data_IF_302640913301
#
_entry.id   IF_302640913301
#
_cell.length_a   1.000
_cell.length_b   1.000
_cell.length_c   1.000
_cell.angle_alpha   90.00
_cell.angle_beta   90.00
_cell.angle_gamma   90.00
#
_symmetry.space_group_name_H-M   'P 1'
#
loop_
_entity.id
_entity.type
_entity.pdbx_description
1 polymer ?
#
# COMPACT_ATOMS: atom_id res chain seq x y z
N UNK A 1 -41.10 -41.84 55.02
CA UNK A 1 -40.19 -42.17 54.55
C UNK A 1 -39.70 -42.63 53.30
N UNK A 2 -39.82 -41.29 52.44
CA UNK A 2 -39.96 -41.57 51.12
C UNK A 2 -38.98 -40.67 50.32
N UNK A 3 -38.11 -41.53 49.51
CA UNK A 3 -37.12 -41.42 49.07
C UNK A 3 -37.52 -40.79 47.43
N UNK A 4 -37.25 -39.47 46.98
CA UNK A 4 -37.40 -39.73 45.40
C UNK A 4 -35.77 -39.61 44.79
N UNK A 5 -35.99 -40.02 43.79
CA UNK A 5 -34.87 -40.07 42.34
C UNK A 5 -34.52 -38.98 41.96
N UNK A 6 -33.25 -38.37 41.81
CA UNK A 6 -32.95 -37.27 41.34
C UNK A 6 -32.55 -37.68 39.62
N UNK A 7 -32.71 -36.67 39.32
CA UNK A 7 -33.21 -37.05 37.44
C UNK A 7 -31.71 -36.23 37.05
N UNK A 8 -30.94 -36.77 36.43
CA UNK A 8 -30.13 -36.18 35.56
C UNK A 8 -30.60 -35.14 34.34
N UNK A 9 -29.85 -34.30 34.46
CA UNK A 9 -30.11 -33.50 32.62
C UNK A 9 -29.27 -34.28 31.93
N UNK A 10 -29.55 -35.28 30.67
CA UNK A 10 -28.53 -34.86 29.76
C UNK A 10 -27.95 -34.05 28.98
N UNK A 11 -26.66 -34.03 29.27
CA UNK A 11 -25.91 -33.33 28.36
C UNK A 11 -25.98 -33.99 26.99
N UNK A 12 -26.46 -32.78 26.20
CA UNK A 12 -26.46 -32.61 24.61
C UNK A 12 -25.22 -32.02 24.22
N UNK A 13 -24.05 -32.80 23.67
CA UNK A 13 -23.06 -32.46 23.22
C UNK A 13 -23.36 -31.42 21.80
N UNK A 14 -23.22 -30.31 21.48
CA UNK A 14 -23.35 -30.13 19.92
C UNK A 14 -22.17 -31.09 19.07
N UNK A 15 -22.86 -31.89 18.37
CA UNK A 15 -22.35 -32.77 16.93
C UNK A 15 -21.91 -31.72 16.13
N UNK A 16 -20.90 -31.27 16.28
CA UNK A 16 -19.60 -30.31 15.04
C UNK A 16 -19.35 -31.24 13.96
N UNK A 17 -20.25 -31.56 12.80
CA UNK A 17 -20.09 -32.50 11.96
C UNK A 17 -19.00 -31.43 11.42
N UNK A 18 -17.46 -32.18 11.39
CA UNK A 18 -16.17 -32.37 10.83
C UNK A 18 -16.83 -33.10 9.54
N UNK A 19 -17.08 -31.66 8.72
CA UNK A 19 -17.30 -31.70 7.40
C UNK A 19 -15.57 -31.69 6.37
N UNK A 20 -14.98 -32.80 6.10
CA UNK A 20 -13.91 -32.46 5.66
C UNK A 20 -14.12 -31.50 4.53
N UNK A 21 -13.40 -30.50 4.72
CA UNK A 21 -12.85 -29.09 3.67
C UNK A 21 -12.36 -29.51 3.17
N UNK A 22 -13.02 -29.73 1.55
CA UNK A 22 -11.80 -29.99 0.26
C UNK A 22 -11.03 -28.56 0.06
N UNK A 23 -10.02 -28.96 -0.11
CA UNK A 23 -8.95 -27.20 0.27
C UNK A 23 -9.44 -26.59 -0.92
N UNK A 24 -9.62 -25.12 -0.48
CA UNK A 24 -10.07 -24.52 -2.23
C UNK A 24 -8.31 -24.26 -2.97
N UNK A 25 -8.56 -24.28 -4.40
CA UNK A 25 -7.24 -23.80 -5.28
C UNK A 25 -7.39 -22.10 -5.04
N UNK A 26 -8.44 -21.81 -4.67
CA UNK A 26 -8.47 -19.80 -4.69
C UNK A 26 -9.46 -19.67 -3.77
N UNK A 27 -9.07 -18.86 -2.94
CA UNK A 27 -9.76 -17.73 -2.51
C UNK A 27 -9.82 -16.60 -2.88
N UNK A 28 -10.92 -16.00 -3.29
CA UNK A 28 -11.17 -14.48 -3.72
C UNK A 28 -11.79 -13.53 -2.66
N UNK A 29 -11.94 -12.67 -2.31
CA UNK A 29 -11.69 -11.94 -1.36
C UNK A 29 -12.39 -10.48 -1.71
N UNK A 30 -13.67 -10.36 -1.76
CA UNK A 30 -13.64 -8.99 -2.24
C UNK A 30 -14.84 -7.98 -1.17
N UNK A 31 -14.00 -7.46 -0.61
CA UNK A 31 -14.27 -6.29 0.62
C UNK A 31 -15.56 -5.38 0.55
N UNK A 32 -15.27 -4.52 -0.82
CA UNK A 32 -16.49 -3.76 -1.45
C UNK A 32 -17.62 -4.37 -1.98
N UNK A 33 -17.89 -6.02 -2.11
CA UNK A 33 -18.41 -6.48 -2.96
C UNK A 33 -20.00 -6.31 -3.07
N UNK A 34 -20.62 -5.27 -4.32
CA UNK A 34 -22.50 -5.37 -4.41
C UNK A 34 -22.51 -6.84 -5.07
N UNK A 35 -24.22 -6.67 -5.39
CA UNK A 35 -24.56 -8.08 -5.99
C UNK A 35 -24.28 -8.16 -7.56
N UNK A 36 -24.19 -6.91 -7.92
CA UNK A 36 -23.67 -7.21 -9.37
C UNK A 36 -22.33 -7.28 -9.59
N UNK A 37 -21.07 -6.88 -8.62
CA UNK A 37 -19.88 -7.01 -8.84
C UNK A 37 -19.33 -8.77 -8.48
N UNK A 38 -20.06 -9.10 -7.72
CA UNK A 38 -20.05 -10.35 -7.05
C UNK A 38 -20.37 -11.52 -8.11
N UNK A 39 -21.47 -11.33 -8.73
CA UNK A 39 -22.07 -11.76 -10.20
C UNK A 39 -20.86 -11.83 -11.81
N UNK A 40 -20.38 -10.27 -11.92
CA UNK A 40 -19.64 -10.36 -13.05
C UNK A 40 -17.84 -11.46 -12.43
N UNK A 41 -17.79 -10.79 -11.03
CA UNK A 41 -16.58 -12.07 -10.66
C UNK A 41 -17.10 -12.91 -10.80
N UNK A 42 -17.68 -13.54 -10.49
CA UNK A 42 -18.07 -15.15 -10.48
C UNK A 42 -17.96 -15.82 -12.25
N UNK A 43 -18.12 -14.69 -13.63
CA UNK A 43 -18.64 -15.19 -14.31
C UNK A 43 -16.91 -15.21 -15.19
N UNK A 44 -16.20 -14.05 -14.47
CA UNK A 44 -15.09 -13.81 -14.86
C UNK A 44 -13.75 -14.48 -14.29
N UNK A 45 -14.06 -15.01 -12.84
CA UNK A 45 -13.43 -16.68 -12.28
C UNK A 45 -13.80 -17.67 -12.95
N UNK A 46 -14.62 -17.86 -13.57
CA UNK A 46 -15.19 -19.27 -14.28
C UNK A 46 -14.55 -19.50 -15.58
N UNK A 47 -14.50 -18.30 -16.40
CA UNK A 47 -13.37 -18.16 -17.69
C UNK A 47 -12.33 -18.15 -17.17
N UNK A 48 -11.99 -17.80 -16.39
CA UNK A 48 -10.34 -17.88 -16.04
C UNK A 48 -9.59 -19.01 -15.57
N UNK A 49 -10.36 -19.37 -15.13
CA UNK A 49 -9.50 -21.02 -14.52
C UNK A 49 -11.19 -22.48 -14.49
N UNK A 50 -10.96 -22.35 -15.54
CA UNK A 50 -12.34 -23.42 -15.73
C UNK A 50 -12.18 -24.73 -14.70
N UNK A 51 -12.74 -25.40 -14.28
CA UNK A 51 -12.55 -26.59 -13.32
C UNK A 51 -12.00 -26.65 -12.06
N UNK A 52 -11.64 -25.50 -11.81
CA UNK A 52 -11.09 -25.48 -10.62
C UNK A 52 -12.16 -24.88 -9.18
N UNK A 53 -11.45 -25.97 -7.65
CA UNK A 53 -12.64 -25.13 -6.70
C UNK A 53 -12.07 -23.53 -6.16
N UNK A 54 -12.97 -22.73 -6.37
CA UNK A 54 -12.89 -21.29 -6.37
C UNK A 54 -14.03 -21.18 -5.00
N UNK A 55 -13.49 -20.48 -3.98
CA UNK A 55 -14.28 -19.79 -3.17
C UNK A 55 -14.56 -18.16 -3.33
N UNK A 56 -14.85 -18.14 -3.46
CA UNK A 56 -15.57 -16.19 -2.96
C UNK A 56 -16.12 -15.46 -1.79
N UNK A 57 -15.43 -15.08 -1.21
CA UNK A 57 -16.03 -14.52 0.09
C UNK A 57 -16.34 -13.01 0.46
N UNK A 58 -17.31 -12.88 0.74
CA UNK A 58 -17.69 -10.95 0.77
C UNK A 58 -17.90 -11.32 2.28
N UNK A 59 -18.01 -9.65 2.69
CA UNK A 59 -18.17 -9.66 4.10
C UNK A 59 -20.06 -9.44 4.23
N UNK A 60 -20.63 -10.02 5.43
CA UNK A 60 -21.62 -9.62 5.81
C UNK A 60 -23.05 -10.18 5.72
N UNK A 61 -23.32 -11.05 5.53
CA UNK A 61 -24.83 -12.04 5.60
C UNK A 61 -25.73 -11.18 4.88
N UNK A 62 -25.73 -11.16 3.20
CA UNK A 62 -26.30 -10.27 2.21
C UNK A 62 -26.41 -11.45 1.30
N UNK A 63 -26.19 -12.59 1.36
CA UNK A 63 -26.19 -13.43 -0.29
C UNK A 63 -26.21 -14.86 0.02
N UNK A 64 -27.06 -15.59 0.05
CA UNK A 64 -27.35 -17.24 0.18
C UNK A 64 -26.22 -17.75 -0.06
N UNK A 65 -25.57 -18.58 0.24
CA UNK A 65 -24.46 -19.21 0.03
C UNK A 65 -25.09 -20.14 -1.31
N UNK A 66 -24.46 -19.85 -2.22
CA UNK A 66 -24.24 -20.47 -4.31
C UNK A 66 -23.65 -20.89 -4.40
N UNK A 67 -23.55 -22.50 -4.56
CA UNK A 67 -22.62 -23.16 -5.39
C UNK A 67 -23.23 -23.14 -6.90
N UNK A 68 -22.07 -23.46 -7.75
CA UNK A 68 -22.24 -23.47 -9.25
C UNK A 68 -20.92 -23.27 -9.93
N UNK A 69 -20.67 -24.34 -10.81
CA UNK A 69 -19.11 -24.62 -11.71
C UNK A 69 -18.10 -24.75 -11.08
N UNK A 70 -18.56 -25.28 -9.57
CA UNK A 70 -17.04 -25.04 -8.81
C UNK A 70 -16.45 -24.22 -7.89
N UNK A 71 -17.87 -23.08 -8.50
CA UNK A 71 -17.55 -21.79 -7.70
C UNK A 71 -18.43 -21.44 -6.65
N UNK A 72 -18.08 -21.48 -5.36
CA UNK A 72 -18.71 -21.11 -4.08
C UNK A 72 -18.75 -19.87 -3.09
N UNK A 73 -20.29 -19.33 -3.37
CA UNK A 73 -19.91 -17.81 -2.77
C UNK A 73 -20.00 -18.29 -0.96
N UNK A 74 -19.48 -17.75 0.14
CA UNK A 74 -19.37 -17.51 1.39
C UNK A 74 -19.18 -16.50 2.13
N UNK A 75 -19.59 -16.43 3.60
CA UNK A 75 -19.93 -15.39 3.92
C UNK A 75 -18.68 -15.51 5.18
N UNK A 76 -18.65 -14.19 5.56
CA UNK A 76 -17.61 -13.76 7.00
C UNK A 76 -18.45 -12.86 7.67
N UNK A 77 -17.75 -12.69 8.65
CA UNK A 77 -18.13 -11.49 9.60
C UNK A 77 -16.98 -10.61 9.51
N UNK A 78 -17.03 -9.95 8.97
CA UNK A 78 -15.80 -8.31 8.79
C UNK A 78 -16.37 -7.92 10.00
N UNK A 79 -14.76 -7.53 10.40
CA UNK A 79 -14.74 -6.45 11.69
C UNK A 79 -14.42 -4.76 11.17
N UNK A 80 -14.87 -4.64 9.94
CA UNK A 80 -14.14 -3.37 8.96
C UNK A 80 -15.38 -2.61 9.27
N UNK A 81 -15.32 -1.47 10.00
CA UNK A 81 -16.10 -0.32 10.22
C UNK A 81 -16.71 0.31 8.86
N UNK A 82 -15.64 0.91 8.53
CA UNK A 82 -15.88 1.30 6.99
C UNK A 82 -14.65 0.88 5.99
N UNK A 83 -14.85 0.34 4.84
CA UNK A 83 -14.24 -0.16 3.44
C UNK A 83 -13.13 1.35 3.03
N UNK A 84 -12.26 1.92 3.18
CA UNK A 84 -11.57 3.00 2.70
C UNK A 84 -11.73 2.86 0.95
N UNK A 85 -11.88 2.20 0.07
CA UNK A 85 -12.36 2.12 -1.13
C UNK A 85 -10.93 2.19 -1.75
N UNK A 86 -10.57 2.75 -1.46
CA UNK A 86 -9.17 3.38 -2.22
C UNK A 86 -7.56 2.72 -2.15
N UNK A 87 -7.63 1.67 -0.97
CA UNK A 87 -6.84 0.64 -0.45
C UNK A 87 -7.12 -0.57 0.34
N UNK A 88 -6.27 -1.62 0.41
CA UNK A 88 -6.93 -2.49 1.44
C UNK A 88 -6.35 -2.11 2.32
N UNK A 89 -7.22 -2.42 3.61
CA UNK A 89 -6.67 -1.94 5.01
C UNK A 89 -6.33 -3.30 5.93
N UNK A 90 -5.68 -3.47 7.14
CA UNK A 90 -5.38 -4.52 7.78
C UNK A 90 -6.53 -5.42 8.19
N UNK A 91 -7.91 -5.09 8.08
CA UNK A 91 -8.99 -5.96 8.33
C UNK A 91 -9.01 -6.69 7.16
N UNK A 92 -8.87 -5.90 5.82
CA UNK A 92 -9.22 -6.90 4.71
C UNK A 92 -8.11 -8.06 5.01
N UNK A 93 -6.79 -7.81 4.79
CA UNK A 93 -5.79 -8.55 4.95
C UNK A 93 -5.91 -9.91 6.13
N UNK A 94 -6.54 -9.11 7.09
CA UNK A 94 -6.54 -10.23 8.58
C UNK A 94 -7.28 -11.32 7.88
N UNK A 95 -8.74 -10.47 7.28
CA UNK A 95 -10.20 -11.57 7.42
C UNK A 95 -9.62 -12.52 6.23
N UNK A 96 -9.10 -12.24 5.08
CA UNK A 96 -8.67 -12.55 3.99
C UNK A 96 -7.68 -13.89 4.38
N UNK A 97 -6.87 -13.39 5.28
CA UNK A 97 -6.05 -14.52 5.47
C UNK A 97 -6.57 -15.30 6.33
N UNK A 98 -6.86 -15.18 7.54
CA UNK A 98 -7.92 -16.06 8.17
C UNK A 98 -8.58 -16.97 7.14
N UNK A 99 -9.32 -16.39 6.47
CA UNK A 99 -9.75 -17.29 5.42
C UNK A 99 -9.34 -18.43 4.57
N UNK A 100 -8.31 -17.99 4.11
CA UNK A 100 -7.26 -18.52 3.34
C UNK A 100 -6.74 -20.03 4.18
N UNK A 101 -6.52 -19.87 5.36
CA UNK A 101 -6.18 -20.56 6.30
C UNK A 101 -7.29 -21.70 6.65
N UNK A 102 -7.76 -21.48 6.86
CA UNK A 102 -9.65 -21.94 7.72
C UNK A 102 -10.21 -22.79 6.28
N UNK A 103 -10.38 -22.54 4.93
CA UNK A 103 -10.58 -23.39 3.52
C UNK A 103 -9.19 -23.73 3.22
N UNK A 104 -8.06 -23.59 3.74
CA UNK A 104 -6.81 -24.50 3.60
C UNK A 104 -6.39 -24.18 1.83
N UNK A 105 -6.22 -22.55 1.32
CA UNK A 105 -6.54 -22.25 0.20
C UNK A 105 -4.99 -22.24 -0.35
N UNK A 106 -4.75 -22.40 -1.43
CA UNK A 106 -3.41 -22.88 -2.25
C UNK A 106 -2.85 -21.62 -2.19
N UNK A 107 -4.18 -20.57 -3.08
CA UNK A 107 -3.48 -18.65 -3.39
C UNK A 107 -4.98 -18.03 -2.60
N UNK A 108 -4.71 -16.41 -2.33
CA UNK A 108 -5.75 -15.97 -1.75
C UNK A 108 -5.28 -15.07 -2.76
N UNK A 109 -6.84 -14.32 -3.45
CA UNK A 109 -6.80 -12.91 -3.84
C UNK A 109 -7.51 -11.92 -3.33
N UNK A 110 -7.41 -10.58 -3.19
CA UNK A 110 -8.21 -9.76 -2.66
C UNK A 110 -8.34 -8.59 -3.84
N UNK A 111 -9.49 -8.36 -3.85
CA UNK A 111 -9.33 -7.26 -4.97
C UNK A 111 -10.19 -6.10 -3.86
N UNK A 112 -10.25 -5.24 -4.15
CA UNK A 112 -10.63 -3.74 -3.44
C UNK A 112 -11.84 -3.41 -4.07
N UNK A 113 -12.29 -2.44 -3.89
CA UNK A 113 -13.32 -1.00 -4.61
C UNK A 113 -13.48 -1.52 -6.26
N UNK A 114 -13.91 -1.31 -7.01
CA UNK A 114 -13.95 -1.47 -8.53
C UNK A 114 -13.26 -2.81 -9.05
N UNK A 115 -13.31 -3.43 -8.78
CA UNK A 115 -12.59 -5.26 -9.00
C UNK A 115 -13.31 -5.69 -10.29
N UNK A 116 -14.43 -5.19 -10.86
CA UNK A 116 -14.78 -5.44 -11.91
C UNK A 116 -13.74 -4.70 -13.09
N UNK A 117 -13.13 -3.67 -13.13
CA UNK A 117 -12.31 -2.83 -14.18
C UNK A 117 -11.01 -3.55 -13.71
N UNK A 118 -10.61 -4.69 -13.10
CA UNK A 118 -9.21 -5.04 -13.22
C UNK A 118 -9.55 -6.03 -14.69
N UNK A 119 -8.24 -5.87 -15.47
CA UNK A 119 -8.37 -6.51 -16.82
C UNK A 119 -8.52 -7.86 -16.58
N UNK A 120 -8.87 -8.40 -17.47
CA UNK A 120 -8.58 -10.52 -17.40
C UNK A 120 -7.16 -11.19 -17.31
N UNK A 121 -6.29 -10.12 -18.40
CA UNK A 121 -4.77 -10.32 -18.23
C UNK A 121 -4.16 -10.49 -16.67
N UNK A 122 -4.88 -9.16 -16.23
CA UNK A 122 -3.86 -8.99 -14.56
C UNK A 122 -4.62 -9.83 -13.81
N UNK A 123 -6.02 -10.09 -13.49
CA UNK A 123 -6.39 -10.93 -12.97
C UNK A 123 -5.63 -12.60 -12.94
N UNK A 124 -6.10 -13.16 -14.27
CA UNK A 124 -5.00 -14.20 -14.75
C UNK A 124 -3.42 -14.05 -13.81
N UNK A 125 -2.69 -12.54 -14.61
CA UNK A 125 -1.60 -12.93 -14.12
C UNK A 125 -1.42 -13.09 -12.47
N UNK A 126 -2.37 -12.22 -11.38
CA UNK A 126 -1.82 -12.39 -10.05
C UNK A 126 -2.78 -13.60 -9.79
N UNK A 127 -3.57 -14.39 -9.98
CA UNK A 127 -3.90 -15.93 -9.57
C UNK A 127 -2.24 -16.79 -9.83
N UNK A 128 -1.92 -16.80 -10.88
CA UNK A 128 -1.05 -17.65 -11.58
C UNK A 128 0.72 -17.67 -11.43
N UNK A 129 0.73 -16.09 -10.75
CA UNK A 129 1.96 -15.38 -10.04
C UNK A 129 2.16 -16.92 -9.26
N UNK A 130 0.94 -16.83 -7.86
CA UNK A 130 0.93 -17.44 -6.51
C UNK A 130 0.43 -18.65 -7.17
N UNK A 131 -0.06 -19.03 -7.75
CA UNK A 131 -0.55 -20.83 -7.84
C UNK A 131 0.57 -21.31 -8.41
N UNK A 132 1.46 -21.16 -9.08
CA UNK A 132 2.48 -21.79 -10.23
C UNK A 132 3.61 -21.33 -9.18
N UNK A 133 3.37 -21.03 -7.55
CA UNK A 133 4.92 -21.12 -6.82
C UNK A 133 6.10 -20.52 -7.40
N UNK A 134 5.72 -19.20 -7.77
CA UNK A 134 6.36 -17.81 -8.58
C UNK A 134 6.56 -16.82 -7.55
N UNK A 135 5.34 -16.51 -6.87
CA UNK A 135 5.18 -15.84 -6.02
C UNK A 135 4.56 -15.74 -4.60
N UNK A 136 5.13 -15.73 -3.53
CA UNK A 136 4.26 -15.07 -2.10
C UNK A 136 3.27 -14.29 -1.48
N UNK A 137 3.90 -13.16 -2.80
CA UNK A 137 3.22 -11.78 -3.05
C UNK A 137 3.38 -11.53 -4.14
N UNK A 138 1.91 -11.60 -4.92
CA UNK A 138 1.53 -10.98 -6.44
C UNK A 138 0.97 -9.51 -6.29
N UNK A 139 1.95 -8.54 -6.86
CA UNK A 139 1.14 -7.23 -6.89
C UNK A 139 0.78 -6.49 -8.23
N UNK A 140 -0.50 -5.55 -8.15
CA UNK A 140 -0.84 -5.14 -9.42
C UNK A 140 0.20 -3.92 -10.00
N UNK A 141 0.59 -3.95 -11.41
CA UNK A 141 1.20 -2.85 -11.75
C UNK A 141 -0.03 -2.32 -13.09
N UNK A 142 -0.10 -0.98 -12.56
CA UNK A 142 -1.54 -0.56 -13.86
C UNK A 142 -0.86 0.22 -14.25
N UNK A 143 -1.46 0.28 -15.52
CA UNK A 143 -1.50 1.48 -16.33
C UNK A 143 -1.86 2.58 -15.78
N UNK A 144 -1.39 3.94 -15.47
CA UNK A 144 -1.31 4.72 -14.58
C UNK A 144 -0.86 6.35 -15.68
N UNK A 145 -1.45 7.22 -15.56
CA UNK A 145 -0.88 8.73 -16.19
C UNK A 145 -0.33 9.19 -14.92
N UNK A 146 0.45 10.53 -15.79
CA UNK A 146 1.05 10.69 -15.22
C UNK A 146 1.20 11.39 -13.99
N UNK A 147 -0.45 11.66 -13.46
CA UNK A 147 -0.97 12.69 -12.66
C UNK A 147 -1.43 11.23 -11.50
N UNK A 148 -1.79 10.21 -11.77
CA UNK A 148 -2.09 8.84 -10.85
C UNK A 148 -0.62 8.70 -10.00
N UNK A 149 -1.10 7.80 -8.89
CA UNK A 149 -0.48 7.62 -7.52
C UNK A 149 0.88 8.20 -7.58
N UNK A 150 0.73 9.77 -7.53
CA UNK A 150 1.52 10.56 -6.82
C UNK A 150 2.70 10.18 -5.25
N UNK A 151 1.43 9.99 -4.10
CA UNK A 151 2.56 9.34 -3.19
C UNK A 151 2.44 8.64 -3.18
N UNK A 152 2.66 7.16 -4.32
CA UNK A 152 2.84 5.88 -4.16
C UNK A 152 4.50 6.43 -4.96
N UNK A 153 4.18 7.32 -6.33
CA UNK A 153 5.87 8.14 -6.61
C UNK A 153 7.23 8.36 -6.00
N UNK A 154 5.91 9.18 -5.16
CA UNK A 154 7.02 10.35 -4.26
C UNK A 154 7.42 9.76 -2.95
N UNK A 155 6.88 9.23 -2.55
CA UNK A 155 7.40 9.01 -1.29
C UNK A 155 7.30 7.04 -0.67
N UNK A 156 5.98 6.13 -1.20
CA UNK A 156 5.54 4.82 -0.69
C UNK A 156 6.37 3.82 -1.88
N UNK A 157 6.92 4.12 -2.63
CA UNK A 157 7.52 3.33 -3.96
C UNK A 157 9.18 3.36 -3.52
N UNK A 158 9.68 5.11 -3.26
CA UNK A 158 10.68 5.23 -3.01
C UNK A 158 12.00 4.84 -1.60
N UNK A 159 10.65 4.69 -0.67
CA UNK A 159 11.05 4.58 0.88
C UNK A 159 11.01 2.55 1.11
N UNK A 160 10.10 2.30 0.29
CA UNK A 160 9.94 0.79 0.29
C UNK A 160 11.24 0.18 -0.19
N UNK A 161 11.39 0.61 -1.53
CA UNK A 161 12.08 0.03 -2.63
C UNK A 161 14.14 0.42 -1.63
N UNK A 162 13.99 1.57 -1.30
CA UNK A 162 15.53 1.69 -0.29
C UNK A 162 15.58 1.00 0.64
N UNK A 163 14.42 1.17 1.24
CA UNK A 163 14.59 0.23 2.46
C UNK A 163 14.04 -1.17 2.75
N UNK A 164 13.35 -2.12 2.01
CA UNK A 164 13.25 -2.98 2.02
C UNK A 164 13.66 -3.98 0.99
N UNK A 165 14.22 -3.26 -0.31
CA UNK A 165 14.44 -3.59 -1.69
C UNK A 165 12.88 -4.13 -2.39
N UNK A 166 11.61 -3.48 -2.05
CA UNK A 166 10.64 -4.09 -3.19
C UNK A 166 10.61 -3.40 -4.03
N UNK A 167 10.05 -3.75 -5.33
CA UNK A 167 10.24 -3.88 -6.75
C UNK A 167 8.64 -3.37 -6.92
N UNK A 168 7.87 -3.51 -5.96
CA UNK A 168 6.53 -2.74 -6.18
C UNK A 168 6.48 -1.44 -6.85
N UNK A 169 5.91 -1.06 -7.10
CA UNK A 169 5.54 0.57 -7.66
C UNK A 169 3.98 0.54 -6.49
N UNK A 170 3.20 0.18 -6.20
CA UNK A 170 2.09 0.31 -5.39
C UNK A 170 1.98 -0.56 -4.26
N UNK A 171 2.52 -0.10 -3.47
CA UNK A 171 3.47 -0.82 -2.29
C UNK A 171 2.19 -0.82 -1.36
N UNK A 172 0.98 0.50 -1.20
CA UNK A 172 -0.11 0.02 -0.48
C UNK A 172 -1.19 -0.36 -1.78
N UNK A 173 -1.41 -1.73 -1.49
CA UNK A 173 -2.02 -2.40 -2.95
C UNK A 173 -3.71 -2.01 -2.57
N UNK A 174 -4.31 -1.76 -3.90
CA UNK A 174 -5.67 -1.90 -3.92
C UNK A 174 -6.31 -3.66 -4.20
N UNK A 175 -4.78 -4.34 -4.79
CA UNK A 175 -5.35 -5.52 -5.30
C UNK A 175 -4.19 -6.46 -4.97
N UNK A 176 -4.47 -7.58 -4.51
CA UNK A 176 -3.44 -8.82 -4.11
C UNK A 176 -3.78 -9.65 -4.14
N UNK A 177 -2.43 -10.62 -4.48
CA UNK A 177 -2.38 -12.18 -4.37
C UNK A 177 -1.38 -12.34 -3.16
N UNK A 178 -1.56 -13.62 -2.51
CA UNK A 178 -0.63 -14.39 -2.23
C UNK A 178 -0.78 -15.78 -1.35
N UNK A 179 0.26 -16.21 -1.41
CA UNK A 179 0.32 -17.27 -0.66
C UNK A 179 -0.40 -18.27 0.62
N UNK A 180 -0.14 -19.04 0.72
CA UNK A 180 -0.58 -19.86 2.15
C UNK A 180 0.48 -19.38 3.49
N UNK A 181 1.58 -19.20 2.73
CA UNK A 181 2.65 -18.92 4.36
C UNK A 181 2.61 -17.45 4.32
N UNK A 182 1.80 -16.43 2.72
CA UNK A 182 2.01 -15.33 3.16
C UNK A 182 1.02 -14.51 3.94
N UNK A 183 0.08 -15.66 3.76
CA UNK A 183 -1.32 -15.50 4.67
C UNK A 183 -1.24 -15.86 6.13
N UNK A 184 -0.35 -16.46 6.58
CA UNK A 184 0.12 -17.01 8.18
C UNK A 184 1.05 -15.75 8.35
N UNK A 185 1.87 -15.02 7.65
CA UNK A 185 2.41 -14.53 7.96
C UNK A 185 1.72 -12.58 8.64
N UNK A 186 0.71 -12.39 7.80
CA UNK A 186 -0.22 -11.45 7.44
C UNK A 186 -1.13 -11.24 8.82
N UNK A 187 -1.72 -12.59 9.25
CA UNK A 187 -2.70 -12.83 10.35
C UNK A 187 -1.66 -12.36 11.80
N UNK A 188 0.14 -13.21 12.01
CA UNK A 188 0.80 -12.94 12.70
C UNK A 188 1.18 -11.16 13.29
N UNK A 189 1.17 -10.22 11.89
CA UNK A 189 1.39 -9.51 12.02
C UNK A 189 -0.11 -8.10 12.20
N UNK A 190 -1.26 -8.10 11.49
CA UNK A 190 -2.45 -7.95 11.87
C UNK A 190 -2.61 -8.21 13.38
N UNK A 191 -2.43 -8.54 14.04
CA UNK A 191 -2.53 -8.97 15.23
C UNK A 191 -1.98 -7.68 16.62
N UNK A 192 -1.63 -6.89 16.14
CA UNK A 192 -0.94 -6.06 16.83
C UNK A 192 -1.51 -4.48 16.81
N UNK A 193 -2.30 -4.18 18.00
CA UNK A 193 -3.05 -3.04 17.69
C UNK A 193 -1.93 -1.66 17.97
N UNK A 194 -1.99 -1.36 16.94
CA UNK A 194 -1.57 0.19 16.35
C UNK A 194 -2.55 0.97 17.34
N UNK A 195 -1.92 1.62 18.38
CA UNK A 195 -2.74 2.60 19.46
C UNK A 195 -3.70 3.70 18.61
N UNK A 196 -4.48 3.81 18.92
CA UNK A 196 -5.32 5.44 19.08
C UNK A 196 -6.11 5.98 17.84
N UNK A 197 -6.07 5.21 17.02
CA UNK A 197 -6.14 6.41 15.47
C UNK A 197 -7.80 6.34 15.06
N UNK A 198 -8.75 6.67 14.94
CA UNK A 198 -10.04 6.71 14.07
C UNK A 198 -10.28 5.85 12.99
N UNK A 199 -9.09 5.59 12.21
CA UNK A 199 -8.91 4.88 10.88
C UNK A 199 -8.29 3.47 10.93
N UNK A 200 -8.55 2.69 10.37
CA UNK A 200 -8.43 1.36 10.12
C UNK A 200 -7.19 1.42 10.11
N UNK A 201 -6.21 0.69 10.37
CA UNK A 201 -4.48 0.58 10.44
C UNK A 201 -4.25 -0.04 9.10
N UNK A 202 -3.69 0.55 8.52
CA UNK A 202 -2.41 0.40 6.83
C UNK A 202 -1.60 -1.21 7.16
N UNK A 203 -1.76 -1.78 6.76
CA UNK A 203 -0.35 -3.08 6.45
C UNK A 203 0.47 -2.76 5.15
N UNK A 204 1.81 -3.03 5.39
CA UNK A 204 2.87 -2.67 4.25
C UNK A 204 3.16 -4.58 3.97
N UNK A 205 2.15 -4.80 2.98
CA UNK A 205 2.10 -6.75 2.68
C UNK A 205 3.67 -6.54 2.29
N UNK A 206 4.33 -5.76 1.23
CA UNK A 206 5.59 -5.71 0.92
C UNK A 206 7.18 -5.61 1.51
N UNK A 207 6.54 -4.80 3.29
CA UNK A 207 7.79 -4.58 3.94
C UNK A 207 7.59 -6.29 4.80
N UNK A 208 6.48 -6.50 4.96
CA UNK A 208 6.40 -8.25 5.62
C UNK A 208 6.91 -9.55 4.58
N UNK A 209 6.86 -9.10 3.64
CA UNK A 209 7.51 -10.54 2.35
C UNK A 209 8.80 -10.07 2.90
N UNK A 210 9.40 -9.05 2.29
CA UNK A 210 11.34 -8.92 2.22
C UNK A 210 11.48 -8.92 3.77
N UNK A 211 11.00 -8.69 5.03
CA UNK A 211 11.28 -9.36 6.35
C UNK A 211 11.78 -10.87 6.35
N UNK A 212 10.35 -11.33 6.09
CA UNK A 212 10.34 -12.72 5.98
C UNK A 212 10.99 -13.50 4.91
N UNK A 213 11.83 -12.14 3.90
CA UNK A 213 12.41 -13.10 2.70
C UNK A 213 11.31 -14.20 2.01
N UNK A 214 10.55 -13.57 1.62
CA UNK A 214 9.25 -13.95 0.38
C UNK A 214 9.59 -13.39 -1.29
N UNK A 215 9.10 -13.96 -1.75
CA UNK A 215 9.69 -13.60 -3.42
C UNK A 215 7.91 -12.77 -3.40
N UNK A 216 8.26 -11.81 -3.97
CA UNK A 216 7.69 -10.51 -4.37
C UNK A 216 7.53 -10.30 -5.64
N UNK A 217 6.95 -10.51 -6.53
CA UNK A 217 6.30 -10.22 -8.35
C UNK A 217 5.52 -9.11 -8.25
N UNK A 218 5.87 -7.98 -9.33
CA UNK A 218 5.21 -7.07 -10.25
C UNK A 218 4.00 -7.64 -11.20
N UNK A 219 3.10 -7.52 -11.22
CA UNK A 219 1.86 -8.27 -12.35
C UNK A 219 1.69 -6.95 -13.02
N UNK A 220 1.97 -6.71 -14.67
CA UNK A 220 1.26 -6.01 -15.38
C UNK A 220 -0.43 -6.38 -15.49
N UNK A 221 -1.19 -5.70 -14.84
CA UNK A 221 -2.17 -5.71 -15.04
C UNK A 221 -3.15 -4.82 -15.57
N UNK A 222 -2.70 -4.01 -16.90
CA UNK A 222 -3.56 -3.01 -17.61
C UNK A 222 -4.10 -1.64 -16.63
N UNK A 223 -5.65 -1.16 -17.24
CA UNK A 223 -5.74 -0.68 -16.86
C UNK A 223 -6.80 -1.26 -15.73
N UNK A 224 -6.93 -0.09 -14.82
CA UNK A 224 -7.77 -0.09 -13.51
C UNK A 224 -8.59 1.12 -13.22
N UNK A 225 -9.40 0.88 -12.93
CA UNK A 225 -10.64 2.36 -12.19
C UNK A 225 -9.64 2.39 -10.70
N UNK A 226 -8.78 3.29 -10.44
CA UNK A 226 -8.37 3.52 -9.28
C UNK A 226 -9.19 4.83 -8.22
N UNK A 227 -10.28 4.58 -7.23
CA UNK A 227 -11.03 4.98 -6.51
C UNK A 227 -10.03 6.29 -5.63
N UNK A 228 -10.37 7.16 -5.95
CA UNK A 228 -9.91 8.70 -5.29
C UNK A 228 -10.66 9.05 -4.23
N UNK A 229 -10.34 9.11 -3.19
CA UNK A 229 -10.52 9.48 -2.00
C UNK A 229 -11.37 11.00 -1.70
N UNK A 230 -12.04 11.42 -2.90
CA UNK A 230 -13.01 12.73 -2.94
C UNK A 230 -13.53 13.65 -1.92
N UNK A 231 -13.85 12.56 -0.64
CA UNK A 231 -14.41 13.32 0.60
C UNK A 231 -13.63 13.49 1.90
N UNK A 232 -11.82 13.69 1.33
CA UNK A 232 -11.11 13.52 2.74
C UNK A 232 -10.45 14.52 2.34
N UNK A 233 -9.60 15.14 3.16
CA UNK A 233 -8.31 16.74 3.48
C UNK A 233 -7.28 15.65 3.04
N UNK A 234 -6.58 16.07 1.72
CA UNK A 234 -5.61 15.79 1.93
C UNK A 234 -4.35 15.40 2.71
N UNK A 235 -3.88 16.89 3.50
CA UNK A 235 -3.49 16.66 4.89
C UNK A 235 -3.24 15.37 5.40
N UNK A 236 -4.77 15.28 5.96
CA UNK A 236 -5.00 13.65 6.78
C UNK A 236 -5.16 12.68 6.07
N UNK A 237 -5.24 12.71 5.06
CA UNK A 237 -4.93 11.39 4.04
C UNK A 237 -3.45 11.26 3.73
N UNK A 238 -2.52 12.14 3.75
CA UNK A 238 -0.95 11.78 3.73
C UNK A 238 -0.67 11.56 4.68
N UNK A 239 -1.07 12.14 6.14
CA UNK A 239 -0.85 11.90 7.53
C UNK A 239 -1.08 10.65 7.85
N UNK A 240 -2.07 9.99 7.53
CA UNK A 240 -2.62 8.69 7.78
C UNK A 240 -1.80 7.90 6.90
N UNK A 241 -1.60 7.58 5.61
CA UNK A 241 -0.41 6.99 4.76
C UNK A 241 0.95 7.21 5.24
N UNK A 242 1.56 7.95 4.89
CA UNK A 242 2.88 8.29 5.65
C UNK A 242 3.10 8.14 7.23
N UNK A 243 2.41 8.41 8.13
CA UNK A 243 2.50 7.98 9.38
C UNK A 243 2.23 6.20 9.72
N UNK A 244 1.44 6.04 9.14
CA UNK A 244 1.37 4.40 9.13
C UNK A 244 2.71 3.59 8.46
N UNK A 245 3.16 4.08 7.37
CA UNK A 245 4.46 3.94 6.65
C UNK A 245 5.68 4.22 7.68
N UNK A 246 5.98 5.26 8.27
CA UNK A 246 6.95 5.53 9.37
C UNK A 246 7.42 5.01 10.50
N UNK A 247 5.47 4.42 10.73
CA UNK A 247 5.41 4.02 11.98
C UNK A 247 6.10 2.19 11.75
N UNK A 248 5.67 1.61 10.72
CA UNK A 248 6.01 0.21 9.54
C UNK A 248 7.48 0.33 10.04
N UNK A 249 8.51 1.61 8.94
CA UNK A 249 9.84 1.35 9.18
C UNK A 249 10.89 1.86 10.55
N UNK A 250 10.09 2.07 11.58
CA UNK A 250 10.36 2.02 13.13
C UNK A 250 10.23 0.68 13.29
N UNK A 251 9.19 -0.08 12.86
CA UNK A 251 9.13 -1.83 14.09
C UNK A 251 10.42 -2.12 13.31
N UNK A 252 10.49 -1.84 11.78
CA UNK A 252 11.56 -2.64 11.39
C UNK A 252 13.02 -2.38 11.24
N UNK A 253 13.14 -1.88 11.82
CA UNK A 253 14.39 -0.93 11.98
C UNK A 253 15.22 -1.69 11.89
N UNK A 254 15.63 -3.06 12.47
CA UNK A 254 16.88 -3.79 12.62
C UNK A 254 16.93 -5.07 11.35
N UNK A 255 16.06 -4.78 9.92
CA UNK A 255 16.06 -5.20 9.10
C UNK A 255 16.52 -4.52 7.94
N UNK A 256 15.99 -3.23 7.66
CA UNK A 256 16.46 -2.00 6.50
C UNK A 256 17.63 -1.92 6.76
N UNK A 257 17.77 -1.43 7.97
CA UNK A 257 19.60 -0.79 8.48
C UNK A 257 20.55 -2.21 7.57
N UNK A 258 20.16 -3.06 7.79
CA UNK A 258 21.33 -4.29 7.55
C UNK A 258 20.78 -4.87 6.20
N UNK A 259 19.96 -5.15 5.14
CA UNK A 259 19.24 -4.80 3.95
C UNK A 259 20.05 -4.63 3.36
N UNK A 260 20.61 -4.98 1.98
CA UNK A 260 20.96 -4.31 0.94
C UNK A 260 20.25 -3.83 0.30
N UNK A 261 20.36 -2.35 -0.70
CA UNK A 261 19.52 -2.00 -1.38
C UNK A 261 19.66 -3.19 -2.33
N UNK A 262 17.73 -2.76 -3.48
CA UNK A 262 17.85 -3.76 -4.35
C UNK A 262 18.47 -2.77 -5.65
N UNK A 263 19.05 -3.17 -6.32
CA UNK A 263 19.83 -2.98 -7.78
C UNK A 263 18.08 -2.19 -8.29
N UNK A 264 18.24 -0.83 -8.88
CA UNK A 264 17.02 -0.51 -9.68
C UNK A 264 16.85 -1.39 -10.85
N UNK A 265 15.29 -2.05 -10.63
CA UNK A 265 14.93 -2.83 -11.98
C UNK A 265 15.12 -1.66 -13.37
N UNK A 266 15.77 -1.87 -14.23
CA UNK A 266 15.67 -1.35 -15.52
C UNK A 266 14.33 -1.72 -15.91
N UNK A 267 13.21 -0.86 -16.26
CA UNK A 267 12.45 -0.68 -16.87
C UNK A 267 12.58 -1.35 -17.80
N UNK A 268 11.58 -3.19 -17.97
CA UNK A 268 11.33 -3.50 -19.39
C UNK A 268 10.38 -3.46 -20.20
N UNK A 269 9.73 -2.40 -20.14
CA UNK A 269 8.96 -1.95 -21.36
C UNK A 269 8.66 -0.44 -21.31
N UNK A 270 8.80 0.44 -22.15
CA UNK A 270 8.34 2.04 -22.17
C UNK A 270 6.99 1.75 -22.08
N UNK A 271 6.13 2.34 -21.12
CA UNK A 271 4.71 2.86 -21.47
C UNK A 271 4.34 3.69 -22.35
N UNK A 272 3.33 3.31 -23.52
CA UNK A 272 2.84 4.15 -24.17
C UNK A 272 2.67 5.55 -23.70
N UNK A 273 3.02 7.35 -24.67
CA UNK A 273 2.19 7.91 -23.79
C UNK A 273 1.00 8.98 -24.17
N UNK A 274 0.72 8.91 -23.15
CA UNK A 274 -0.76 9.79 -23.46
C UNK A 274 -0.74 11.65 -23.72
N UNK A 275 -1.54 12.04 -24.41
CA UNK A 275 -1.03 13.27 -24.83
C UNK A 275 -2.01 14.41 -23.41
N UNK A 276 -1.36 14.90 -22.97
CA UNK A 276 -1.44 16.02 -21.63
C UNK A 276 -1.68 17.30 -22.35
N UNK A 277 -2.74 17.97 -21.53
CA UNK A 277 -3.35 19.07 -21.65
C UNK A 277 -2.97 20.61 -20.77
N UNK A 278 -3.05 21.57 -21.30
CA UNK A 278 -2.58 23.19 -21.19
C UNK A 278 -3.09 23.67 -19.53
N UNK A 279 -3.90 23.01 -19.22
CA UNK A 279 -4.04 23.36 -17.33
C UNK A 279 -3.14 23.00 -16.64
N UNK A 280 -2.31 21.94 -17.13
CA UNK A 280 -1.18 21.68 -16.38
C UNK A 280 -0.02 22.47 -15.64
N UNK A 281 0.12 23.36 -16.43
CA UNK A 281 1.23 24.59 -15.93
C UNK A 281 0.53 25.45 -15.32
N UNK A 282 -0.86 25.82 -14.91
CA UNK A 282 -1.06 27.01 -14.32
C UNK A 282 -1.02 26.25 -12.83
N UNK A 283 -1.28 25.16 -12.76
CA UNK A 283 -1.67 24.01 -11.29
C UNK A 283 -0.30 23.87 -10.75
N UNK A 284 1.10 23.79 -11.98
CA UNK A 284 2.22 23.93 -10.95
C UNK A 284 2.68 25.36 -10.49
N UNK A 285 2.39 26.59 -11.36
CA UNK A 285 2.26 28.03 -10.77
C UNK A 285 2.07 27.75 -9.55
N UNK A 286 0.82 28.12 -9.46
CA UNK A 286 -0.37 27.74 -8.20
C UNK A 286 0.68 27.23 -7.09
N UNK A 287 0.83 25.83 -7.22
CA UNK A 287 1.92 24.80 -6.51
C UNK A 287 3.03 25.64 -6.27
N UNK A 288 3.79 26.06 -6.65
CA UNK A 288 5.28 26.87 -6.46
C UNK A 288 5.20 28.10 -5.54
N UNK A 289 3.79 29.30 -5.82
CA UNK A 289 3.65 29.79 -4.84
C UNK A 289 3.45 29.69 -3.61
N UNK A 290 2.22 28.58 -3.73
CA UNK A 290 1.84 27.87 -1.94
C UNK A 290 3.17 27.32 -1.63
N UNK A 291 3.87 26.78 -2.27
CA UNK A 291 5.12 26.16 -1.80
C UNK A 291 6.50 27.51 -1.15
N UNK A 292 5.73 28.74 -1.79
CA UNK A 292 6.87 29.94 -1.43
C UNK A 292 6.41 30.46 0.09
N UNK A 293 5.27 30.13 0.25
CA UNK A 293 4.08 30.92 1.32
C UNK A 293 4.67 30.41 2.64
N UNK A 294 4.56 28.55 2.34
CA UNK A 294 4.78 28.01 3.18
C UNK A 294 6.35 27.80 3.68
N UNK A 295 7.39 27.49 2.78
CA UNK A 295 8.55 27.95 3.08
C UNK A 295 8.65 29.12 4.19
N UNK A 296 8.26 30.30 4.16
CA UNK A 296 7.72 31.36 5.11
C UNK A 296 7.65 30.92 6.24
N UNK A 297 6.48 30.29 6.20
CA UNK A 297 5.60 29.97 7.69
C UNK A 297 5.79 28.92 8.22
N UNK A 298 6.60 27.74 7.50
CA UNK A 298 7.20 26.47 8.17
C UNK A 298 8.53 26.61 8.43
N UNK A 299 9.51 27.72 8.17
CA UNK A 299 10.43 27.62 8.17
C UNK A 299 11.19 27.23 9.44
N UNK A 300 10.83 27.44 10.81
CA UNK A 300 11.12 27.43 11.79
C UNK A 300 10.76 25.89 12.75
N UNK A 301 9.53 25.16 11.81
CA UNK A 301 9.36 23.58 12.19
C UNK A 301 10.02 23.06 11.72
N UNK A 302 10.51 23.19 10.00
CA UNK A 302 11.18 22.85 9.53
C UNK A 302 12.78 22.48 10.09
N UNK A 303 13.38 23.68 10.48
CA UNK A 303 14.61 24.17 11.46
C UNK A 303 14.58 22.83 12.16
N UNK A 304 13.88 22.60 12.68
CA UNK A 304 14.01 21.35 14.19
C UNK A 304 13.92 20.05 13.94
N UNK A 305 13.72 19.45 12.40
CA UNK A 305 13.33 18.31 11.77
C UNK A 305 14.89 18.40 10.52
N UNK A 306 15.27 19.29 9.73
CA UNK A 306 15.91 19.42 8.63
C UNK A 306 17.43 20.15 8.86
N UNK A 307 18.52 19.24 8.77
CA UNK A 307 19.85 19.86 9.08
C UNK A 307 19.81 21.26 7.86
N UNK A 308 21.00 22.45 8.03
CA UNK A 308 20.78 23.39 7.54
C UNK A 308 21.21 22.66 6.25
N UNK A 309 21.85 22.07 5.49
CA UNK A 309 21.79 21.82 4.06
C UNK A 309 21.09 22.13 3.67
N UNK A 310 19.89 20.87 3.73
CA UNK A 310 18.64 20.57 3.42
C UNK A 310 17.43 21.76 3.17
N UNK A 311 17.62 22.64 3.93
CA UNK A 311 16.99 24.10 4.61
C UNK A 311 17.78 24.73 3.31
N UNK A 312 18.73 25.01 3.28
CA UNK A 312 19.49 26.41 2.35
C UNK A 312 19.18 25.72 1.06
N UNK A 313 18.67 24.11 0.10
CA UNK A 313 17.82 23.60 -0.80
C UNK A 313 16.53 23.73 -0.85
N UNK A 314 16.11 23.83 0.33
CA UNK A 314 14.52 24.41 0.09
C UNK A 314 14.23 25.96 0.01
N UNK A 315 15.48 26.86 0.78
CA UNK A 315 15.45 28.03 0.23
C UNK A 315 15.56 28.09 -1.68
N UNK A 316 16.54 27.70 -1.57
CA UNK A 316 16.92 28.35 -2.87
C UNK A 316 15.34 27.95 -4.15
N UNK A 317 14.98 26.70 -3.70
CA UNK A 317 13.83 26.15 -4.16
C UNK A 317 12.91 27.23 -4.74
N UNK A 318 12.71 27.85 -2.99
CA UNK A 318 11.58 28.56 -2.38
C UNK A 318 11.81 30.14 -3.36
N UNK A 319 12.74 30.49 -3.85
CA UNK A 319 13.38 31.60 -4.68
C UNK A 319 13.47 31.48 -6.06
N UNK A 320 13.45 30.05 -6.44
CA UNK A 320 13.40 29.82 -7.84
C UNK A 320 12.13 30.49 -8.54
N UNK A 321 12.19 30.78 -9.99
CA UNK A 321 11.16 31.15 -10.83
C UNK A 321 10.22 30.02 -11.31
N UNK A 322 9.00 30.20 -11.28
CA UNK A 322 8.23 29.06 -11.37
C UNK A 322 8.92 28.07 -12.69
N UNK A 323 9.49 28.67 -13.68
CA UNK A 323 10.05 27.83 -15.08
C UNK A 323 11.26 26.88 -14.62
N UNK A 324 12.01 27.27 -13.25
CA UNK A 324 12.80 26.60 -12.90
C UNK A 324 13.03 25.82 -11.68
N UNK A 325 11.24 25.82 -11.13
CA UNK A 325 10.79 25.29 -9.93
C UNK A 325 10.91 23.80 -9.97
N UNK A 326 11.79 23.20 -9.25
CA UNK A 326 12.22 21.49 -9.40
C UNK A 326 12.65 21.48 -7.65
N UNK A 327 12.63 20.35 -7.51
CA UNK A 327 13.42 19.49 -6.25
C UNK A 327 14.15 18.64 -6.74
N UNK A 328 15.58 18.95 -6.61
CA UNK A 328 16.75 18.02 -6.59
C UNK A 328 16.08 16.36 -5.89
N UNK A 329 16.33 15.41 -6.91
CA UNK A 329 16.38 14.20 -6.28
C UNK A 329 16.87 13.41 -4.57
N UNK A 330 18.35 13.51 -4.82
CA UNK A 330 18.84 13.51 -3.37
C UNK A 330 18.35 14.48 -2.45
N UNK A 331 18.11 15.77 -2.62
CA UNK A 331 17.36 16.28 -1.82
C UNK A 331 16.05 16.19 -1.43
N UNK A 332 15.31 15.57 -1.94
CA UNK A 332 13.56 15.00 -2.11
C UNK A 332 14.34 13.63 -0.95
N UNK A 333 14.83 13.01 -1.47
CA UNK A 333 15.30 11.62 -0.48
C UNK A 333 15.80 12.27 1.19
N UNK A 334 16.68 12.83 1.47
CA UNK A 334 16.86 13.03 2.43
C UNK A 334 16.18 14.02 3.10
N UNK A 335 15.40 14.69 2.67
CA UNK A 335 14.50 15.52 3.39
C UNK A 335 13.39 14.44 3.84
N UNK A 336 12.99 13.80 3.07
CA UNK A 336 12.30 12.15 3.69
C UNK A 336 12.70 11.22 4.56
N UNK A 337 13.82 11.29 4.51
CA UNK A 337 14.79 10.41 5.31
C UNK A 337 14.86 10.99 6.77
N UNK A 338 14.70 12.24 6.95
CA UNK A 338 14.85 13.71 8.03
C UNK A 338 13.39 13.50 8.76
N UNK A 339 12.70 13.21 8.18
CA UNK A 339 11.28 13.52 8.83
C UNK A 339 10.94 11.71 9.06
N UNK A 340 11.40 10.74 8.26
CA UNK A 340 11.44 9.78 9.01
C UNK A 340 12.14 9.84 10.87
N UNK A 341 13.39 9.92 10.35
CA UNK A 341 14.43 10.04 11.97
C UNK A 341 13.56 10.93 12.59
N UNK A 342 13.20 12.27 12.66
CA UNK A 342 12.13 13.11 13.49
C UNK A 342 11.01 12.86 14.16
N UNK A 343 10.47 11.42 13.29
CA UNK A 343 8.97 10.77 13.43
C UNK A 343 9.42 9.93 14.65
N UNK A 344 10.77 9.33 14.33
CA UNK A 344 10.70 8.02 15.28
C UNK A 344 11.58 8.63 16.88
N UNK A 345 12.57 9.86 16.59
CA UNK A 345 12.80 10.34 17.77
C UNK A 345 12.02 11.21 17.95
N UNK A 346 10.60 11.65 17.87
CA UNK A 346 9.45 12.18 17.94
C UNK A 346 10.43 14.02 18.51
N UNK A 347 10.96 14.11 18.18
CA UNK A 347 11.61 15.43 17.84
C UNK A 347 10.21 16.44 17.63
N UNK A 348 9.63 16.52 17.08
CA UNK A 348 8.34 17.08 17.33
C UNK A 348 6.84 16.29 17.47
N UNK A 349 5.94 16.61 17.98
CA UNK A 349 4.37 16.17 17.32
C UNK A 349 4.24 15.43 16.28
N UNK A 350 4.11 14.20 15.96
CA UNK A 350 3.91 13.65 14.91
C UNK A 350 3.01 14.14 14.00
N UNK A 351 1.38 14.45 14.88
CA UNK A 351 0.37 15.04 14.20
C UNK A 351 1.25 16.76 13.23
N UNK A 352 1.55 17.29 13.83
CA UNK A 352 2.50 18.60 13.23
C UNK A 352 3.94 18.22 12.68
N UNK A 353 4.49 17.13 12.51
CA UNK A 353 5.04 16.67 11.57
C UNK A 353 4.86 16.22 10.56
N UNK A 354 3.75 15.46 10.30
CA UNK A 354 2.95 15.03 9.04
C UNK A 354 2.58 16.21 8.58
N UNK A 355 1.72 17.30 8.63
CA UNK A 355 1.04 18.46 8.10
C UNK A 355 2.31 19.25 7.69
N UNK A 356 3.54 18.98 8.50
CA UNK A 356 4.23 20.27 7.71
C UNK A 356 4.86 19.74 7.00
N UNK A 357 5.26 18.01 6.44
CA UNK A 357 5.14 17.58 5.11
C UNK A 357 4.51 17.94 4.26
N UNK A 358 3.05 18.37 3.98
CA UNK A 358 2.37 18.25 2.78
C UNK A 358 2.81 19.23 2.14
N UNK A 359 3.35 20.89 2.39
CA UNK A 359 3.79 21.44 1.39
C UNK A 359 4.69 21.24 0.69
N UNK A 360 5.40 20.25 1.46
CA UNK A 360 6.85 19.62 0.66
C UNK A 360 6.08 18.79 -0.35
N UNK A 361 5.73 17.85 0.23
CA UNK A 361 5.04 16.54 -1.16
C UNK A 361 4.60 17.47 -2.39
N UNK A 362 3.52 18.65 -2.25
CA UNK A 362 3.06 19.20 -3.11
C UNK A 362 4.05 20.10 -4.22
N UNK A 363 5.41 20.62 -3.31
CA UNK A 363 6.27 20.76 -4.19
C UNK A 363 6.99 19.68 -4.95
N UNK A 364 6.95 18.61 -4.43
CA UNK A 364 7.20 17.52 -5.39
C UNK A 364 6.55 17.48 -6.59
N UNK A 365 5.16 17.80 -6.04
CA UNK A 365 4.72 17.55 -7.74
C UNK A 365 4.65 18.43 -8.32
N UNK A 366 4.51 19.54 -7.94
CA UNK A 366 5.12 20.52 -8.80
C UNK A 366 6.28 20.34 -9.64
N UNK A 367 7.09 19.16 -9.40
CA UNK A 367 8.48 19.45 -9.54
C UNK A 367 8.17 18.67 -10.60
N UNK A 368 7.30 17.15 -10.21
CA UNK A 368 6.96 16.02 -11.30
C UNK A 368 6.22 16.51 -12.06
N UNK A 369 4.92 17.50 -12.39
CA UNK A 369 4.42 17.60 -13.27
C UNK A 369 4.81 18.26 -14.42
N UNK A 370 5.90 19.15 -13.75
CA UNK A 370 6.76 20.00 -14.56
C UNK A 370 7.52 19.57 -15.34
N UNK A 371 8.07 18.26 -15.03
CA UNK A 371 9.57 17.35 -15.60
C UNK A 371 8.76 16.92 -16.46
N UNK A 372 8.00 16.00 -15.96
CA UNK A 372 6.90 15.17 -16.90
C UNK A 372 6.46 15.63 -18.18
N UNK A 373 6.05 16.68 -18.10
CA UNK A 373 5.22 17.96 -19.45
C UNK A 373 4.28 16.96 -19.82
N UNK A 374 3.26 16.11 -19.01
CA UNK A 374 2.37 14.89 -19.93
C UNK A 374 2.92 13.93 -20.01
N UNK A 375 4.32 13.89 -20.24
CA UNK A 375 5.05 12.77 -20.67
C UNK A 375 5.01 11.32 -20.12
N UNK A 376 4.63 10.42 -20.35
CA UNK A 376 4.54 9.38 -18.94
C UNK A 376 6.02 8.68 -19.06
N UNK A 377 6.51 8.71 -20.27
CA UNK A 377 7.87 8.34 -20.41
C UNK A 377 8.80 8.90 -19.01
N UNK A 378 8.87 10.14 -19.57
CA UNK A 378 9.14 11.60 -18.57
C UNK A 378 8.89 11.20 -17.47
N UNK A 379 7.80 10.90 -16.83
CA UNK A 379 6.94 11.00 -15.47
C UNK A 379 7.71 9.63 -15.12
N UNK A 380 7.91 8.35 -15.58
CA UNK A 380 8.34 7.04 -15.22
C UNK A 380 10.07 7.49 -14.84
N UNK A 381 10.62 8.01 -15.63
CA UNK A 381 12.14 8.59 -15.36
C UNK A 381 12.23 9.12 -14.31
N UNK A 382 11.81 10.09 -13.86
CA UNK A 382 11.09 11.02 -12.43
C UNK A 382 11.33 9.85 -11.53
N UNK A 383 10.22 9.19 -11.82
CA UNK A 383 10.02 8.12 -10.34
C UNK A 383 10.94 7.56 -10.26
N UNK A 384 11.78 6.64 -11.21
CA UNK A 384 12.69 5.36 -10.82
C UNK A 384 14.43 6.49 -10.69
N UNK A 385 14.34 8.12 -11.04
CA UNK A 385 15.29 8.40 -10.16
C UNK A 385 14.86 8.89 -9.03
N UNK A 386 13.74 9.11 -8.53
CA UNK A 386 13.53 9.83 -7.32
C UNK A 386 13.92 8.67 -6.31
N UNK A 387 13.25 7.14 -6.82
CA UNK A 387 13.63 5.81 -6.07
C UNK A 387 15.17 5.70 -5.78
N UNK A 388 16.05 5.51 -7.19
CA UNK A 388 17.35 5.51 -6.77
C UNK A 388 17.86 6.58 -5.63
N UNK A 389 17.71 8.11 -5.78
CA UNK A 389 18.14 8.08 -5.12
C UNK A 389 17.43 8.25 -3.61
N UNK A 390 17.00 7.83 -3.66
CA UNK A 390 16.51 7.26 -2.54
C UNK A 390 17.73 5.85 -1.59
N UNK A 391 17.55 5.40 -2.78
CA UNK A 391 18.94 3.79 -2.79
C UNK A 391 20.13 4.29 -2.46
N UNK A 392 20.72 5.72 -3.07
CA UNK A 392 21.81 6.09 -3.02
C UNK A 392 21.88 6.91 -1.78
N UNK A 393 20.86 7.35 -1.08
CA UNK A 393 21.37 7.88 0.51
C UNK A 393 20.63 7.04 1.51
N UNK A 394 20.58 5.91 1.18
CA UNK A 394 20.00 5.02 2.53
C UNK A 394 21.43 4.95 3.18
N UNK A 395 22.65 5.22 2.96
CA UNK A 395 23.76 5.35 3.95
C UNK A 395 23.64 6.15 5.13
N UNK A 396 22.90 7.73 4.22
CA UNK A 396 22.94 8.70 5.21
C UNK A 396 22.01 7.98 6.10
N UNK A 397 20.30 8.06 5.84
CA UNK A 397 19.49 7.59 7.35
C UNK A 397 20.32 6.33 8.06
N UNK A 398 20.70 5.61 7.28
CA UNK A 398 21.12 4.29 8.20
C UNK A 398 22.02 4.91 9.58
N UNK A 399 22.97 5.81 9.36
CA UNK A 399 24.13 6.62 9.80
C UNK A 399 23.34 7.63 10.60
N UNK A 400 22.64 8.16 10.24
CA UNK A 400 21.83 9.44 11.62
C UNK A 400 21.04 8.12 12.05
N UNK A 401 19.86 7.21 11.95
CA UNK A 401 19.64 6.48 12.79
C UNK A 401 20.04 5.69 13.77
N UNK A 402 21.73 5.21 14.14
CA UNK A 402 22.31 4.62 14.58
C UNK A 402 22.92 6.10 15.88
N UNK A 403 23.53 6.91 15.26
CA UNK A 403 24.01 8.29 15.79
C UNK A 403 23.33 9.54 15.62
N UNK A 404 22.04 9.81 16.17
CA UNK A 404 21.33 10.91 16.08
C UNK A 404 22.39 12.15 16.51
N UNK A 405 22.83 12.01 17.40
CA UNK A 405 23.76 13.37 18.31
C UNK A 405 24.87 13.69 17.78
N UNK A 406 25.14 12.79 16.64
CA UNK A 406 26.40 13.52 15.78
C UNK A 406 26.36 14.55 14.98
N UNK A 407 24.85 14.45 14.39
CA UNK A 407 24.35 15.72 13.54
C UNK A 407 23.43 16.49 14.02
N UNK A 408 23.47 16.69 14.89
CA UNK A 408 22.91 17.92 15.50
C UNK A 408 24.13 19.06 15.95
N UNK A 409 23.76 20.12 15.33
CA UNK A 409 25.39 21.00 15.59
C UNK A 409 25.00 21.92 17.01
#
# INVERSE_FOLDING_TARGET
MSTSPITEPLNAEPTQATATRTGATLLVCLPSATAEILQTMRERLASALPGQTIFIAIPGGSVEPQSSDGITTIDYPSTSRTATGWALTAVDFLDSSQLAVEYDAAATLVLGAEATSLSMTGLQGLINAVLNGKADLALPRYQTGPHDALVSSSLLYPLTHALFGATAHLPLPLDAAFSSRMAKRLISTSRKPTGGTQSEPLVWPVAEAAVASFIVQEIHAGDRTLPQPSDRDLNELLAEIVGSLFSDIETKATFWQRARAAMPAKPSQEPTPVASQAEELQDVREMAENFRLAYTNLQEIWALVLPPQSLLGLKRISRAPAEDFAIPADLWARTIYDFVLAYHLRTINRGHLLGALTPLYLAWVASHLRRSAGDAAAAAFHVEETAAAFVAEKPYIVSRWRWPDRFNP
#
